data_IF_088869116761
#
_entry.id   IF_088869116761
#
_cell.length_a   1.000
_cell.length_b   1.000
_cell.length_c   1.000
_cell.angle_alpha   90.00
_cell.angle_beta   90.00
_cell.angle_gamma   90.00
#
_symmetry.space_group_name_H-M   'P 1'
#
loop_
_entity.id
_entity.type
_entity.pdbx_description
1 polymer ?
#
# COMPACT_ATOMS: atom_id res chain seq x y z
N UNK A 1 -0.60 -17.03 3.39
CA UNK A 1 -1.05 -15.61 3.11
C UNK A 1 -0.45 -14.71 1.89
N UNK A 2 -1.67 -14.24 1.16
CA UNK A 2 -1.65 -13.64 0.11
C UNK A 2 -2.34 -12.50 -0.11
N UNK A 3 -1.99 -11.69 -0.67
CA UNK A 3 -3.20 -10.54 -1.13
C UNK A 3 -4.01 -11.26 -2.09
N UNK A 4 -5.45 -10.34 -1.96
CA UNK A 4 -6.33 -10.84 -2.64
C UNK A 4 -7.10 -9.15 -3.08
N UNK A 5 -7.80 -9.68 -4.49
CA UNK A 5 -8.36 -7.93 -4.66
C UNK A 5 -9.71 -7.84 -3.40
N UNK A 6 -9.71 -6.73 -3.37
CA UNK A 6 -10.95 -6.24 -2.02
C UNK A 6 -12.43 -6.66 -2.51
N UNK A 7 -13.12 -6.80 -1.91
CA UNK A 7 -14.48 -6.69 -2.22
C UNK A 7 -15.60 -5.71 -1.44
N UNK A 8 -16.79 -5.53 -1.78
CA UNK A 8 -17.53 -4.73 -0.84
C UNK A 8 -17.96 -5.27 0.39
N UNK A 9 -17.75 -6.31 0.58
CA UNK A 9 -17.58 -7.03 1.89
C UNK A 9 -16.66 -6.52 3.11
N UNK A 10 -15.27 -6.46 2.44
CA UNK A 10 -14.33 -5.70 3.05
C UNK A 10 -14.46 -4.69 3.39
N UNK A 11 -14.84 -3.37 2.75
CA UNK A 11 -15.39 -2.03 3.34
C UNK A 11 -15.62 -1.78 5.08
N UNK A 12 -16.45 -2.30 5.53
CA UNK A 12 -16.75 -2.28 6.84
C UNK A 12 -15.09 -2.33 7.50
N UNK A 13 -14.18 -3.82 7.34
CA UNK A 13 -13.20 -3.71 8.32
C UNK A 13 -12.36 -2.94 7.87
N UNK A 14 -12.12 -2.88 6.27
CA UNK A 14 -11.12 -1.53 6.01
C UNK A 14 -11.36 -0.68 6.87
N UNK A 15 -12.40 0.07 6.93
CA UNK A 15 -12.67 1.63 7.47
C UNK A 15 -12.28 1.59 9.01
N UNK A 16 -12.26 0.28 9.62
CA UNK A 16 -11.49 0.13 10.51
C UNK A 16 -10.16 0.21 10.47
N UNK A 17 -9.65 -0.18 9.68
CA UNK A 17 -8.21 -0.44 9.48
C UNK A 17 -7.70 1.61 9.15
N UNK A 18 -8.50 2.35 8.38
CA UNK A 18 -8.44 3.75 8.32
C UNK A 18 -8.33 4.38 9.33
N UNK A 19 -9.42 4.04 10.38
CA UNK A 19 -9.85 4.78 11.78
C UNK A 19 -7.89 4.78 12.89
N UNK A 20 -8.19 3.30 12.31
CA UNK A 20 -6.45 3.08 13.43
C UNK A 20 -5.11 3.58 12.82
N UNK A 21 -4.97 3.93 11.56
CA UNK A 21 -3.79 4.65 11.18
C UNK A 21 -4.21 6.36 10.71
N UNK A 22 -5.26 6.67 11.15
CA UNK A 22 -5.55 8.33 11.36
C UNK A 22 -4.59 8.84 11.88
N UNK A 23 -4.26 8.77 13.37
CA UNK A 23 -3.57 9.22 13.59
C UNK A 23 -2.10 9.31 13.09
N UNK A 24 -1.67 8.40 12.54
CA UNK A 24 -0.39 8.57 11.57
C UNK A 24 -0.67 9.54 9.98
N UNK A 25 -1.24 9.11 9.88
CA UNK A 25 -1.82 9.47 8.18
C UNK A 25 -2.52 11.02 7.80
N UNK A 26 -2.96 11.34 9.29
CA UNK A 26 -3.35 12.57 9.19
C UNK A 26 -5.35 11.87 8.49
N UNK A 27 -6.28 13.16 8.77
CA UNK A 27 -7.27 12.47 8.10
C UNK A 27 -7.46 12.17 6.41
N UNK A 28 -8.60 11.96 6.44
CA UNK A 28 -8.56 11.11 5.41
C UNK A 28 -9.81 11.40 4.79
N UNK A 29 -10.51 12.61 4.09
CA UNK A 29 -11.79 12.42 3.78
C UNK A 29 -12.23 12.03 2.61
N UNK A 30 -13.70 11.46 2.88
CA UNK A 30 -13.99 10.53 1.74
C UNK A 30 -13.48 9.52 1.16
N UNK A 31 -12.55 8.31 2.32
CA UNK A 31 -11.84 7.72 1.97
C UNK A 31 -12.42 6.49 1.59
N UNK A 32 -13.82 6.57 2.23
CA UNK A 32 -14.79 4.99 1.33
C UNK A 32 -15.55 5.11 0.31
N UNK A 33 -15.66 6.90 -0.55
CA UNK A 33 -15.89 6.79 -1.34
C UNK A 33 -14.69 6.25 -2.47
N UNK A 34 -13.68 6.63 -1.93
CA UNK A 34 -12.43 6.19 -2.92
C UNK A 34 -12.23 4.94 -2.71
N UNK A 35 -12.16 4.20 -1.61
CA UNK A 35 -12.10 2.95 -1.54
C UNK A 35 -13.24 1.67 -2.43
N UNK A 36 -14.46 2.53 -2.80
CA UNK A 36 -15.26 1.53 -3.61
C UNK A 36 -15.15 1.90 -5.35
N UNK A 37 -14.34 3.04 -5.24
CA UNK A 37 -14.18 3.76 -6.30
C UNK A 37 -12.95 2.54 -6.81
N UNK A 38 -11.92 2.11 -6.15
CA UNK A 38 -11.14 1.47 -6.12
C UNK A 38 -11.22 0.33 -6.33
N UNK A 39 -12.12 -0.66 -5.75
CA UNK A 39 -12.96 -2.10 -5.60
C UNK A 39 -13.60 -2.27 -6.98
N UNK A 40 -14.27 -0.99 -7.53
CA UNK A 40 -14.78 -0.99 -8.72
C UNK A 40 -13.93 -1.57 -10.19
N UNK A 41 -13.13 -0.41 -9.80
CA UNK A 41 -11.80 -0.55 -10.77
C UNK A 41 -10.45 -1.72 -10.45
N UNK A 42 -10.86 -2.62 -9.33
CA UNK A 42 -10.35 -3.66 -9.52
C UNK A 42 -8.52 -3.38 -9.21
N UNK A 43 -8.28 -2.35 -8.31
CA UNK A 43 -7.29 -1.17 -7.80
C UNK A 43 -6.77 -1.07 -6.19
N UNK A 44 -7.78 -2.29 -5.49
CA UNK A 44 -7.93 -2.41 -4.08
C UNK A 44 -7.31 -3.77 -3.86
N UNK A 45 -6.72 -3.92 -3.23
CA UNK A 45 -5.84 -5.55 -2.90
C UNK A 45 -6.08 -5.31 -1.36
N UNK A 46 -6.14 -6.95 -0.39
CA UNK A 46 -6.13 -6.88 1.20
C UNK A 46 -5.53 -7.76 1.12
N UNK A 47 -5.26 -8.06 2.53
CA UNK A 47 -4.99 -9.20 3.04
C UNK A 47 -6.03 -10.01 4.58
N UNK A 48 -6.43 -11.27 4.37
CA UNK A 48 -6.90 -11.28 5.21
C UNK A 48 -6.37 -12.61 5.87
N UNK A 49 -7.05 -12.80 7.16
CA UNK A 49 -6.28 -14.29 7.90
C UNK A 49 -6.81 -15.20 6.83
N UNK A 50 -5.93 -16.38 7.14
CA UNK A 50 -6.40 -17.67 6.70
C UNK A 50 -7.61 -18.31 6.82
N UNK A 51 -8.23 -18.05 8.03
CA UNK A 51 -9.62 -18.53 8.19
C UNK A 51 -10.71 -18.59 7.07
N UNK A 52 -11.17 -19.02 6.83
CA UNK A 52 -12.50 -19.16 5.84
C UNK A 52 -13.52 -18.18 6.95
N UNK A 53 -14.40 -17.72 5.85
CA UNK A 53 -15.15 -16.72 6.59
C UNK A 53 -14.94 -15.52 7.82
N UNK A 54 -13.64 -15.76 7.87
CA UNK A 54 -13.54 -14.07 8.11
C UNK A 54 -13.53 -12.47 7.33
N UNK A 55 -14.09 -11.64 7.39
CA UNK A 55 -14.33 -10.58 7.43
C UNK A 55 -13.21 -9.42 7.61
N UNK A 56 -12.06 -10.16 8.52
CA UNK A 56 -11.27 -8.77 8.97
C UNK A 56 -9.95 -8.74 7.82
N UNK A 57 -9.84 -7.18 7.58
CA UNK A 57 -8.82 -7.24 6.80
C UNK A 57 -7.48 -6.91 7.58
N UNK A 58 -6.44 -7.32 7.63
CA UNK A 58 -5.20 -7.62 7.97
C UNK A 58 -4.06 -6.19 7.71
N UNK A 59 -4.46 -5.37 6.40
CA UNK A 59 -4.09 -4.85 5.80
C UNK A 59 -4.71 -4.62 4.20
N UNK A 60 -4.26 -3.47 3.61
CA UNK A 60 -4.77 -2.59 2.22
C UNK A 60 -3.89 -2.13 1.46
N UNK A 61 -4.25 -1.90 0.23
CA UNK A 61 -3.78 -1.23 -0.36
C UNK A 61 -4.08 -0.57 -1.92
N UNK A 62 -4.22 0.33 -1.74
CA UNK A 62 -5.05 0.87 -3.06
C UNK A 62 -3.56 1.44 -4.00
N UNK A 63 -3.87 0.95 -5.42
CA UNK A 63 -3.02 1.45 -6.62
C UNK A 63 -3.60 2.42 -7.19
N UNK A 64 -2.75 2.82 -8.56
CA UNK A 64 -3.13 3.52 -9.51
C UNK A 64 -2.17 4.08 -10.40
N UNK A 65 -2.27 5.06 -11.41
CA UNK A 65 -0.69 5.25 -12.25
C UNK A 65 -1.52 4.63 -13.50
N UNK A 66 -0.52 4.41 -14.46
CA UNK A 66 -0.37 3.62 -15.86
C UNK A 66 0.02 2.15 -15.73
N UNK A 67 0.54 1.58 -16.44
CA UNK A 67 1.03 0.39 -16.56
C UNK A 67 2.23 0.06 -16.48
N UNK A 68 3.06 1.14 -17.10
CA UNK A 68 4.64 1.60 -17.09
C UNK A 68 4.84 2.63 -16.03
N UNK A 69 4.04 2.70 -15.44
CA UNK A 69 4.19 4.20 -14.32
C UNK A 69 2.77 3.93 -12.86
N UNK A 70 3.07 2.69 -12.26
CA UNK A 70 2.91 2.39 -11.23
C UNK A 70 2.55 2.95 -10.11
N UNK A 71 1.63 3.40 -9.51
CA UNK A 71 1.18 3.73 -7.90
C UNK A 71 0.93 3.19 -6.46
N UNK A 72 1.35 3.09 -5.49
CA UNK A 72 0.77 2.73 -4.41
C UNK A 72 0.55 4.00 -3.90
N UNK A 73 -0.99 4.16 -4.12
CA UNK A 73 -1.75 5.23 -3.72
C UNK A 73 -1.98 5.13 -2.29
N UNK A 74 -1.96 4.19 -1.62
CA UNK A 74 -2.23 4.38 -0.27
C UNK A 74 -1.69 2.56 0.42
N UNK A 75 -0.95 2.21 1.83
CA UNK A 75 -0.53 0.96 2.07
C UNK A 75 -0.65 1.28 3.92
N UNK A 76 -1.55 0.14 4.38
CA UNK A 76 -1.50 0.30 5.91
C UNK A 76 -1.64 -1.27 6.13
N UNK A 77 -1.05 -1.85 7.29
CA UNK A 77 -1.10 -2.75 7.72
C UNK A 77 -1.74 -2.65 9.19
N UNK A 78 -2.56 -3.32 10.01
CA UNK A 78 -3.00 -3.55 11.26
C UNK A 78 -1.92 -3.01 12.24
N UNK A 79 -1.90 -2.86 13.28
CA UNK A 79 -0.62 -3.16 14.46
C UNK A 79 -0.63 -4.04 14.75
N UNK A 80 -1.71 -4.88 14.95
CA UNK A 80 -1.80 -6.15 15.55
C UNK A 80 -1.36 -6.98 14.64
N UNK A 81 -1.03 -6.97 13.53
CA UNK A 81 -0.49 -7.57 12.33
C UNK A 81 0.95 -7.24 11.69
N UNK A 82 1.15 -6.54 12.16
CA UNK A 82 2.59 -5.58 12.23
C UNK A 82 3.59 -7.25 12.16
N UNK A 83 4.52 -6.97 11.58
CA UNK A 83 5.79 -8.43 11.55
C UNK A 83 5.76 -9.55 11.01
N UNK A 84 4.31 -9.74 10.42
CA UNK A 84 4.01 -11.29 9.90
C UNK A 84 3.64 -11.18 8.51
N UNK A 85 4.64 -10.53 7.87
CA UNK A 85 4.48 -10.70 6.08
C UNK A 85 3.59 -9.85 5.25
N UNK A 86 2.18 -9.24 6.02
CA UNK A 86 1.38 -8.93 5.42
C UNK A 86 1.55 -7.51 4.55
N UNK A 87 2.58 -6.57 5.25
CA UNK A 87 2.91 -5.53 4.07
C UNK A 87 3.93 -5.98 2.80
N UNK A 88 4.64 -7.00 2.87
CA UNK A 88 5.23 -7.72 1.79
C UNK A 88 4.31 -8.53 1.06
N UNK A 89 3.48 -8.84 1.50
CA UNK A 89 2.33 -9.23 0.58
C UNK A 89 1.57 -8.48 -0.08
N UNK A 90 1.44 -7.21 0.41
CA UNK A 90 0.58 -6.47 -0.47
C UNK A 90 1.83 -5.81 -1.88
N UNK A 91 3.26 -5.62 -0.98
CA UNK A 91 3.96 -5.21 -1.88
C UNK A 91 4.43 -6.13 -2.50
N UNK A 92 4.87 -7.09 -3.01
CA UNK A 92 4.73 -8.72 -3.69
C UNK A 92 3.83 -8.00 -5.26
N UNK A 93 2.09 -8.19 -4.02
CA UNK A 93 1.30 -7.81 -5.35
C UNK A 93 1.14 -6.74 -6.05
N UNK A 94 1.61 -5.50 -5.66
CA UNK A 94 1.81 -4.36 -6.42
C UNK A 94 2.92 -4.51 -7.43
N UNK A 95 4.41 -5.71 -6.89
CA UNK A 95 5.16 -5.88 -7.90
C UNK A 95 4.70 -6.35 -9.45
N UNK A 96 4.17 -7.60 -9.29
CA UNK A 96 3.08 -8.28 -9.66
C UNK A 96 2.43 -7.37 -10.96
N UNK A 97 1.55 -6.51 -10.00
CA UNK A 97 0.40 -5.80 -10.73
C UNK A 97 1.15 -4.95 -12.11
N UNK A 98 2.54 -4.17 -12.10
CA UNK A 98 3.09 -3.51 -13.05
C UNK A 98 4.47 -4.25 -13.02
N UNK A 99 4.35 -5.10 -14.50
CA UNK A 99 5.53 -5.97 -14.61
C UNK A 99 6.48 -5.12 -15.68
N UNK A 100 7.65 -5.52 -15.61
CA UNK A 100 8.58 -4.93 -16.36
C UNK A 100 8.63 -5.14 -17.83
N UNK A 101 8.82 -3.69 -18.58
CA UNK A 101 9.24 -2.72 -18.29
C UNK A 101 8.51 -1.20 -17.28
N UNK A 102 8.44 -1.60 -15.65
CA UNK A 102 7.73 -0.59 -15.58
C UNK A 102 8.67 0.24 -14.12
N UNK A 103 7.98 1.72 -13.72
CA UNK A 103 8.23 1.71 -12.04
C UNK A 103 7.11 1.44 -11.68
N UNK A 104 7.36 1.30 -10.13
CA UNK A 104 6.97 1.60 -9.05
C UNK A 104 6.77 2.38 -7.68
N UNK A 105 6.14 3.02 -7.68
CA UNK A 105 6.12 4.90 -6.43
C UNK A 105 5.31 4.84 -5.67
N UNK A 106 5.74 5.09 -4.64
CA UNK A 106 4.88 5.36 -3.10
C UNK A 106 5.53 6.38 -2.18
N UNK A 107 4.85 7.15 -2.32
CA UNK A 107 5.12 8.39 -0.77
C UNK A 107 4.71 8.32 0.74
N UNK A 108 6.13 7.91 1.15
CA UNK A 108 5.87 7.65 2.72
C UNK A 108 6.12 8.50 3.84
N UNK A 109 6.31 8.96 5.07
CA UNK A 109 6.46 9.65 5.87
C UNK A 109 7.96 9.82 5.12
N UNK A 110 8.86 11.24 5.84
CA UNK A 110 9.69 11.84 5.74
C UNK A 110 10.62 10.86 6.86
N UNK A 111 12.30 10.76 6.66
CA UNK A 111 12.96 9.76 7.46
C UNK A 111 12.86 10.40 8.84
N UNK A 112 13.29 11.01 9.29
CA UNK A 112 13.10 11.81 10.44
C UNK A 112 11.55 10.94 11.31
N UNK A 113 10.70 10.65 10.63
CA UNK A 113 9.10 10.29 11.44
C UNK A 113 9.61 8.85 11.48
N UNK A 114 9.76 8.39 12.99
CA UNK A 114 10.12 7.02 13.60
C UNK A 114 8.79 6.06 13.77
N UNK A 115 7.95 6.62 13.53
CA UNK A 115 6.54 5.49 12.93
C UNK A 115 6.32 5.04 11.68
N UNK A 116 7.26 6.04 10.98
CA UNK A 116 7.82 5.31 9.77
C UNK A 116 8.66 4.60 9.30
N UNK A 117 9.61 4.31 10.21
CA UNK A 117 10.93 3.29 10.13
C UNK A 117 10.58 2.51 9.30
N UNK A 118 9.29 1.43 9.78
CA UNK A 118 9.29 0.21 9.55
C UNK A 118 8.79 -0.17 8.29
N UNK A 119 8.10 0.56 7.85
CA UNK A 119 7.78 0.73 6.48
C UNK A 119 9.11 1.03 5.19
N UNK A 120 9.91 2.23 5.57
CA UNK A 120 10.76 2.04 4.59
C UNK A 120 11.96 1.46 4.69
N UNK A 121 12.18 0.26 6.12
CA UNK A 121 12.59 -0.81 6.19
C UNK A 121 12.39 -1.98 4.57
N UNK A 122 10.92 -2.06 5.06
CA UNK A 122 10.50 -2.92 4.03
C UNK A 122 10.54 -2.75 3.03
N UNK A 123 10.52 -1.20 2.60
CA UNK A 123 10.30 -0.71 0.85
C UNK A 123 11.83 -1.01 0.56
N UNK A 124 12.86 -0.80 1.44
CA UNK A 124 14.04 -0.89 0.68
C UNK A 124 14.85 -2.52 0.72
N UNK A 125 13.88 -3.08 1.68
CA UNK A 125 14.59 -4.79 1.81
C UNK A 125 13.96 -4.80 0.04
N UNK A 126 12.89 -4.86 -0.21
CA UNK A 126 12.08 -5.04 -1.51
C UNK A 126 12.39 -4.13 -2.89
N UNK A 127 13.60 -3.82 -2.71
CA UNK A 127 14.18 -3.29 -3.80
C UNK A 127 14.05 -1.43 -4.41
N UNK A 128 12.94 -1.16 -3.49
CA UNK A 128 12.36 0.30 -3.48
C UNK A 128 13.74 1.36 -3.05
N UNK A 129 14.25 2.37 -3.91
CA UNK A 129 15.50 3.34 -3.48
C UNK A 129 14.41 4.67 -3.42
N UNK A 130 15.04 5.50 -1.92
CA UNK A 130 14.61 6.69 -1.37
C UNK A 130 14.72 7.65 -3.35
N UNK A 131 13.86 8.19 -3.59
CA UNK A 131 13.31 9.16 -4.67
C UNK A 131 13.91 10.81 -4.36
N UNK A 132 12.98 11.94 -4.52
CA UNK A 132 13.09 13.22 -3.55
C UNK A 132 12.38 13.19 -3.27
N UNK A 133 12.69 14.23 -2.15
CA UNK A 133 11.32 14.70 -0.97
C UNK A 133 9.97 15.56 -1.96
N UNK A 134 8.93 15.01 -1.44
CA UNK A 134 7.89 15.49 -1.87
C UNK A 134 6.73 16.52 -0.88
N UNK A 135 6.19 17.58 -1.26
CA UNK A 135 5.28 17.57 -0.31
C UNK A 135 3.64 16.96 -1.16
N UNK A 136 3.18 16.52 -0.14
CA UNK A 136 2.05 15.51 -1.15
C UNK A 136 0.78 16.14 -0.07
N UNK A 137 -0.44 17.42 -0.36
CA UNK A 137 -1.43 18.20 0.12
C UNK A 137 -0.52 18.95 1.68
N UNK A 138 0.56 19.58 1.20
CA UNK A 138 1.27 20.64 2.01
C UNK A 138 2.05 19.89 2.65
N UNK A 139 2.05 18.39 2.76
CA UNK A 139 2.94 17.50 4.33
C UNK A 139 4.48 16.81 3.83
N UNK A 140 5.35 17.11 3.98
CA UNK A 140 6.28 16.33 3.29
C UNK A 140 6.74 15.03 3.54
N UNK A 141 7.02 14.28 2.16
CA UNK A 141 6.97 12.86 2.15
C UNK A 141 8.55 12.59 1.60
N UNK A 142 8.62 11.71 1.82
CA UNK A 142 9.60 10.62 1.25
C UNK A 142 9.51 9.66 0.30
N UNK A 143 9.38 10.10 -1.10
CA UNK A 143 9.50 8.64 -2.30
C UNK A 143 10.64 8.21 -2.01
N UNK A 144 9.56 6.65 -2.74
CA UNK A 144 10.38 5.23 -2.97
C UNK A 144 9.80 4.78 -3.70
N UNK A 145 11.07 4.30 -5.49
CA UNK A 145 10.54 4.19 -6.13
C UNK A 145 11.56 2.65 -6.97
N UNK A 146 10.52 1.74 -7.35
CA UNK A 146 10.95 0.63 -7.71
C UNK A 146 11.16 0.36 -8.93
N UNK A 147 12.37 0.30 -9.72
CA UNK A 147 12.55 0.54 -11.16
C UNK A 147 12.76 -1.22 -11.83
N UNK A 148 11.84 -1.58 -12.48
CA UNK A 148 11.88 -2.93 -12.49
C UNK A 148 12.30 -2.75 -14.49
N UNK A 149 13.25 -3.45 -14.74
CA UNK A 149 13.73 -3.33 -15.92
C UNK A 149 13.66 -4.70 -16.79
N UNK A 150 13.76 -4.55 -18.08
CA UNK A 150 13.49 -5.59 -18.46
C UNK A 150 14.75 -6.43 -18.51
N UNK A 151 14.51 -7.65 -18.14
CA UNK A 151 15.84 -8.97 -18.21
C UNK A 151 15.89 -9.34 -19.52
N UNK A 152 17.45 -8.96 -20.12
CA UNK A 152 17.75 -9.50 -21.44
C UNK A 152 18.35 -10.99 -20.79
N UNK A 153 17.40 -11.75 -20.86
CA UNK A 153 17.85 -12.86 -20.97
C UNK A 153 19.47 -13.63 -21.50
#
# INVERSE_FOLDING_TARGET
>A
MHAALATNADVGSWLELVREVEPLFGPMADFEGVLLRKIGQRAAFCVRPDLMNSPRVLGGMLIGGAPMDGWIRWIAVRSSSRGRGVGRCLLVKAIEHFPPPATVSLDNFREENREGRPARRLYERMGFQPGPLVLVEGRPRQRYILHQTNRIA
#
